data_IF_666389217730
#
_entry.id   IF_666389217730
#
_cell.length_a   1.000
_cell.length_b   1.000
_cell.length_c   1.000
_cell.angle_alpha   90.00
_cell.angle_beta   90.00
_cell.angle_gamma   90.00
#
_symmetry.space_group_name_H-M   'P 1'
#
loop_
_entity.id
_entity.type
_entity.pdbx_description
1 polymer ?
#
# COMPACT_ATOMS: atom_id res chain seq x y z
N UNK A 1 65.67 38.68 36.40
CA UNK A 1 65.44 37.55 35.29
C UNK A 1 64.39 37.00 36.36
N UNK A 2 63.16 37.15 34.97
CA UNK A 2 61.70 36.56 35.80
C UNK A 2 61.16 35.43 35.41
N UNK A 3 60.80 34.22 36.40
CA UNK A 3 60.53 33.07 36.51
C UNK A 3 59.02 32.78 36.59
N UNK A 4 58.25 33.08 35.92
CA UNK A 4 56.90 32.53 35.91
C UNK A 4 56.77 31.00 36.69
N UNK A 5 56.02 31.19 37.47
CA UNK A 5 55.12 29.78 37.93
C UNK A 5 54.09 29.81 37.71
N UNK A 6 53.31 28.46 36.60
CA UNK A 6 52.35 27.81 36.01
C UNK A 6 51.64 27.55 36.74
N UNK A 7 50.15 28.29 37.35
CA UNK A 7 48.81 27.64 37.51
C UNK A 7 48.41 26.17 37.15
N UNK A 8 48.28 24.79 37.30
CA UNK A 8 47.50 23.99 36.81
C UNK A 8 46.16 24.03 36.86
N UNK A 9 45.47 24.16 35.90
CA UNK A 9 43.99 23.95 35.94
C UNK A 9 43.56 22.50 35.94
N UNK A 10 42.83 21.78 37.14
CA UNK A 10 42.57 20.53 37.30
C UNK A 10 40.81 20.93 36.57
N UNK A 11 41.31 19.73 35.80
CA UNK A 11 39.83 19.48 34.48
C UNK A 11 38.89 18.34 35.57
N UNK A 12 37.75 18.96 36.06
CA UNK A 12 37.12 17.66 36.57
C UNK A 12 36.07 17.26 35.18
N UNK A 13 36.38 15.66 35.24
CA UNK A 13 35.77 14.77 33.99
C UNK A 13 34.44 15.07 34.50
N UNK A 14 33.10 15.20 34.35
CA UNK A 14 32.05 15.00 34.94
C UNK A 14 31.90 13.89 33.52
N UNK A 15 31.50 12.19 34.01
CA UNK A 15 30.94 11.83 32.97
C UNK A 15 29.11 11.84 32.67
N UNK A 16 28.92 12.30 31.34
CA UNK A 16 28.17 12.02 30.10
C UNK A 16 27.45 10.89 30.29
N UNK A 17 26.20 11.03 31.39
CA UNK A 17 25.81 9.64 31.06
C UNK A 17 24.88 10.03 30.29
N UNK A 18 25.20 9.49 29.33
CA UNK A 18 24.21 8.91 28.02
C UNK A 18 22.88 8.07 28.40
N UNK A 19 21.64 9.15 29.14
CA UNK A 19 20.57 8.29 28.81
C UNK A 19 20.32 7.72 27.05
N UNK A 20 20.29 6.35 27.23
CA UNK A 20 19.63 5.61 26.11
C UNK A 20 18.33 5.70 26.23
N UNK A 21 17.41 6.96 25.55
CA UNK A 21 16.23 6.63 24.86
C UNK A 21 15.90 4.96 24.54
N UNK A 22 15.52 3.97 25.05
CA UNK A 22 14.79 3.23 23.71
C UNK A 22 13.80 3.95 23.45
N UNK A 23 13.57 4.01 22.24
CA UNK A 23 12.38 4.08 21.55
C UNK A 23 11.12 3.18 22.16
N UNK A 24 10.27 3.20 22.84
CA UNK A 24 9.14 1.75 22.76
C UNK A 24 8.48 2.13 21.46
N UNK A 25 8.64 1.04 20.47
CA UNK A 25 7.72 0.92 19.65
C UNK A 25 6.66 0.18 19.72
N UNK A 26 5.59 1.18 20.36
CA UNK A 26 4.61 0.39 21.25
C UNK A 26 3.62 -0.87 19.70
N UNK A 27 3.37 -1.65 20.63
CA UNK A 27 2.74 -2.78 19.53
C UNK A 27 1.31 -1.80 19.69
N UNK A 28 0.48 -1.82 18.40
CA UNK A 28 -0.95 -1.69 18.02
C UNK A 28 -1.74 -3.04 18.25
N UNK A 29 -2.57 -2.39 18.23
CA UNK A 29 -4.13 -3.28 18.58
C UNK A 29 -4.63 -3.96 16.52
N UNK A 30 -4.34 -4.93 15.94
CA UNK A 30 -4.44 -5.49 14.72
C UNK A 30 -5.69 -5.87 14.69
N UNK A 31 -7.07 -5.38 14.24
CA UNK A 31 -8.09 -6.26 14.39
C UNK A 31 -8.71 -6.59 13.22
N UNK A 32 -9.26 -7.52 12.90
CA UNK A 32 -9.95 -8.01 11.67
C UNK A 32 -10.91 -8.16 11.97
N UNK A 33 -12.13 -8.05 11.11
CA UNK A 33 -13.67 -8.31 11.19
C UNK A 33 -13.72 -9.24 9.99
N UNK A 34 -14.64 -10.10 9.86
CA UNK A 34 -14.52 -10.90 8.81
C UNK A 34 -16.40 -10.50 8.43
N UNK A 35 -16.85 -9.59 7.84
CA UNK A 35 -17.75 -9.30 7.16
C UNK A 35 -18.86 -9.81 5.76
N UNK A 36 -17.58 -11.05 5.77
CA UNK A 36 -18.23 -12.44 4.77
C UNK A 36 -19.33 -13.14 4.96
N UNK A 37 -19.56 -13.88 3.91
CA UNK A 37 -20.28 -15.27 4.25
C UNK A 37 -19.55 -16.78 4.56
N UNK A 38 -18.10 -16.38 4.63
CA UNK A 38 -17.49 -17.44 4.09
C UNK A 38 -16.28 -17.58 5.41
N UNK A 39 -16.03 -18.59 6.03
CA UNK A 39 -15.32 -19.47 7.35
C UNK A 39 -13.62 -18.99 6.90
N UNK A 40 -12.58 -17.90 7.87
CA UNK A 40 -11.52 -18.05 7.60
C UNK A 40 -10.62 -18.99 8.32
N UNK A 41 -10.08 -20.17 7.95
CA UNK A 41 -9.11 -20.98 8.65
C UNK A 41 -7.84 -20.55 9.05
N UNK A 42 -7.37 -19.84 8.05
CA UNK A 42 -6.11 -19.92 8.01
C UNK A 42 -5.19 -18.19 7.92
N UNK A 43 -5.07 -17.11 8.71
CA UNK A 43 -4.37 -16.13 9.07
C UNK A 43 -2.84 -15.80 8.67
N UNK A 44 -2.49 -14.99 7.95
CA UNK A 44 -1.19 -14.41 7.64
C UNK A 44 -0.66 -13.65 8.00
N UNK A 45 -0.06 -12.91 9.02
CA UNK A 45 0.27 -11.64 8.64
C UNK A 45 1.74 -11.65 8.77
N UNK A 46 2.62 -11.26 7.36
CA UNK A 46 3.89 -10.74 7.30
C UNK A 46 4.09 -9.33 6.82
N UNK A 47 5.42 -9.49 7.32
CA UNK A 47 5.74 -7.67 7.22
C UNK A 47 6.12 -7.62 5.30
N UNK A 48 5.54 -6.72 4.96
CA UNK A 48 5.46 -6.20 3.42
C UNK A 48 6.72 -6.36 2.34
N UNK A 49 8.26 -6.25 3.46
CA UNK A 49 9.50 -6.50 2.76
C UNK A 49 9.87 -7.99 2.82
N UNK A 50 9.31 -8.45 3.84
CA UNK A 50 9.55 -10.09 4.13
C UNK A 50 8.65 -11.51 3.07
N UNK A 51 9.47 -12.37 2.96
CA UNK A 51 9.43 -13.21 1.52
C UNK A 51 8.75 -14.29 2.69
N UNK A 52 8.93 -14.39 3.94
CA UNK A 52 8.04 -15.56 4.94
C UNK A 52 6.77 -15.15 5.31
N UNK A 53 6.07 -15.82 4.99
CA UNK A 53 4.54 -15.42 6.02
C UNK A 53 4.34 -15.92 7.18
N UNK A 54 5.21 -16.71 7.82
CA UNK A 54 5.31 -16.95 9.43
C UNK A 54 4.57 -17.92 9.63
N UNK A 55 3.81 -17.91 11.27
CA UNK A 55 2.55 -18.65 11.57
C UNK A 55 1.79 -18.27 11.29
N UNK A 56 0.65 -19.56 10.74
CA UNK A 56 -1.18 -19.04 11.49
C UNK A 56 -1.12 -18.14 12.53
N UNK A 57 -1.96 -17.30 12.03
CA UNK A 57 -2.39 -16.62 13.47
C UNK A 57 -3.68 -17.16 14.39
N UNK A 58 -4.54 -17.65 13.66
CA UNK A 58 -5.66 -18.09 14.10
C UNK A 58 -5.62 -19.80 15.30
N UNK A 59 -4.28 -20.58 14.52
CA UNK A 59 -3.54 -21.72 14.83
C UNK A 59 -5.24 -22.79 14.83
N UNK A 60 -5.83 -23.01 16.40
CA UNK A 60 -6.83 -24.13 16.19
C UNK A 60 -8.34 -23.30 15.99
N UNK A 61 -8.15 -22.15 16.29
CA UNK A 61 -9.87 -21.22 16.07
C UNK A 61 -9.70 -21.29 14.44
N UNK A 62 -11.33 -20.88 14.21
CA UNK A 62 -11.63 -20.25 12.76
C UNK A 62 -12.36 -18.79 13.10
N UNK A 63 -11.89 -17.96 12.15
CA UNK A 63 -12.77 -16.67 12.00
C UNK A 63 -14.06 -17.06 11.44
N UNK A 64 -15.24 -17.22 11.98
CA UNK A 64 -16.33 -17.48 11.46
C UNK A 64 -16.57 -15.86 11.19
N UNK A 65 -18.07 -16.07 10.10
CA UNK A 65 -18.49 -15.28 9.07
C UNK A 65 -19.28 -14.24 10.18
N UNK A 66 -19.16 -13.08 10.36
CA UNK A 66 -19.50 -11.73 11.34
C UNK A 66 -18.56 -11.66 12.39
N UNK A 67 -17.64 -12.98 12.75
CA UNK A 67 -16.59 -12.63 13.18
C UNK A 67 -15.23 -11.94 13.44
N UNK A 68 -14.85 -11.49 14.71
CA UNK A 68 -13.40 -11.15 14.96
C UNK A 68 -12.29 -11.86 15.35
N UNK A 69 -11.48 -11.10 14.91
CA UNK A 69 -9.86 -11.44 15.72
C UNK A 69 -8.67 -10.77 15.87
N UNK A 70 -8.36 -10.37 17.06
CA UNK A 70 -7.51 -9.52 17.41
C UNK A 70 -6.12 -9.84 17.63
N UNK A 71 -4.56 -8.98 17.68
CA UNK A 71 -3.88 -9.46 17.88
C UNK A 71 -2.94 -8.22 18.03
N UNK A 72 -1.65 -8.36 18.38
CA UNK A 72 -0.52 -7.35 18.99
C UNK A 72 -0.07 -7.14 17.44
N UNK A 73 0.77 -6.14 16.96
CA UNK A 73 1.52 -6.08 16.18
C UNK A 73 2.42 -4.64 16.03
N UNK A 74 3.84 -4.58 15.26
CA UNK A 74 4.71 -3.07 15.64
C UNK A 74 4.24 -2.83 14.69
N UNK A 75 4.17 -1.22 14.53
CA UNK A 75 3.93 -0.47 13.46
C UNK A 75 4.91 -0.78 12.23
N UNK A 76 4.11 -1.01 10.97
CA UNK A 76 4.60 -1.24 9.80
C UNK A 76 3.69 -1.32 8.42
N UNK A 77 4.02 -1.90 7.37
CA UNK A 77 3.35 -2.04 6.48
C UNK A 77 3.26 -3.75 6.18
N UNK A 78 1.64 -4.58 6.67
CA UNK A 78 2.22 -5.90 6.35
C UNK A 78 0.93 -5.99 4.92
N UNK A 79 1.52 -7.52 4.66
CA UNK A 79 0.50 -8.00 3.79
C UNK A 79 0.03 -9.32 4.78
N UNK A 80 -1.25 -9.52 4.37
CA UNK A 80 -2.45 -10.36 5.20
C UNK A 80 -2.80 -11.50 3.68
N UNK A 81 -2.51 -12.88 4.42
CA UNK A 81 -3.22 -14.10 3.49
C UNK A 81 -3.93 -14.36 4.51
N UNK A 82 -5.24 -14.68 3.54
CA UNK A 82 -6.38 -15.59 4.31
C UNK A 82 -6.49 -16.71 3.70
N UNK A 83 -6.93 -17.86 4.19
CA UNK A 83 -7.36 -19.10 3.76
C UNK A 83 -8.36 -19.40 4.22
N UNK A 84 -9.69 -19.53 2.90
CA UNK A 84 -10.88 -19.78 3.51
C UNK A 84 -11.48 -21.40 3.98
N UNK A 85 -12.41 -21.62 3.82
CA UNK A 85 -12.94 -22.90 4.27
C UNK A 85 -13.09 -23.79 3.10
N UNK A 86 -13.54 -23.85 1.83
CA UNK A 86 -12.73 -23.87 0.64
C UNK A 86 -11.51 -23.98 -0.14
N UNK A 87 -10.27 -23.80 0.80
CA UNK A 87 -9.02 -23.45 0.33
C UNK A 87 -8.45 -22.24 -0.47
N UNK A 88 -9.63 -21.55 -0.58
CA UNK A 88 -9.33 -20.22 -1.50
C UNK A 88 -8.73 -19.32 -0.74
N UNK A 89 -7.35 -18.90 -1.41
CA UNK A 89 -6.11 -18.00 -1.26
C UNK A 89 -6.88 -16.61 -1.66
N UNK A 90 -6.68 -16.00 -0.97
CA UNK A 90 -6.46 -14.24 -0.66
C UNK A 90 -5.13 -13.27 0.23
N UNK A 91 -4.86 -12.90 -0.97
CA UNK A 91 -3.48 -11.90 -0.58
C UNK A 91 -3.96 -10.37 -0.49
N UNK A 92 -4.25 -9.70 0.51
CA UNK A 92 -3.66 -8.16 0.67
C UNK A 92 -2.68 -7.85 0.82
N UNK A 93 -2.40 -6.92 0.11
CA UNK A 93 -0.65 -6.74 0.05
C UNK A 93 -0.76 -5.24 0.65
N UNK A 94 0.48 -4.99 1.69
CA UNK A 94 0.75 -3.13 1.88
C UNK A 94 -0.33 -2.64 2.67
N UNK A 95 -0.78 -3.15 3.71
CA UNK A 95 -1.90 -2.99 4.61
C UNK A 95 -1.05 -1.73 5.60
N UNK A 96 -1.17 -0.72 5.68
CA UNK A 96 -0.55 0.25 6.05
C UNK A 96 -1.39 0.32 7.70
N UNK A 97 -0.23 -0.74 8.80
CA UNK A 97 -0.79 -0.66 10.48
C UNK A 97 -0.06 0.09 11.48
N UNK A 98 -0.07 1.35 11.53
CA UNK A 98 0.64 2.64 12.43
C UNK A 98 -0.06 2.83 13.52
N UNK A 99 -1.34 2.78 14.03
CA UNK A 99 -1.91 2.80 14.79
C UNK A 99 -3.25 1.29 14.98
N UNK A 100 -4.07 1.35 16.11
CA UNK A 100 -4.87 0.91 16.37
C UNK A 100 -6.19 0.99 15.04
N UNK A 101 -6.13 -0.65 14.75
CA UNK A 101 -6.91 -0.76 13.32
C UNK A 101 -7.87 -1.51 13.57
N UNK A 102 -9.28 -0.98 12.92
CA UNK A 102 -10.56 -2.39 12.45
C UNK A 102 -10.41 -2.77 11.21
N UNK A 103 -9.90 -3.60 10.79
CA UNK A 103 -10.01 -4.33 9.78
C UNK A 103 -10.80 -4.82 8.89
N UNK A 104 -11.48 -4.36 7.57
CA UNK A 104 -12.58 -5.39 7.30
C UNK A 104 -12.60 -5.66 5.98
N UNK A 105 -13.12 -7.03 6.06
CA UNK A 105 -13.49 -7.97 4.51
C UNK A 105 -14.54 -8.34 4.52
N UNK A 106 -15.63 -7.92 3.50
CA UNK A 106 -17.16 -8.81 3.37
C UNK A 106 -16.65 -9.90 1.83
N UNK A 107 -17.68 -10.00 1.33
CA UNK A 107 -17.76 -10.96 0.05
C UNK A 107 -17.06 -10.27 -1.11
N UNK A 108 -17.42 -8.81 -1.42
CA UNK A 108 -16.54 -8.69 -2.24
C UNK A 108 -15.24 -8.83 -2.50
N UNK A 109 -14.61 -8.43 -1.23
CA UNK A 109 -13.17 -8.29 -1.45
C UNK A 109 -12.38 -9.27 -1.20
N UNK A 110 -13.54 -10.75 -0.86
CA UNK A 110 -12.71 -12.11 -1.00
C UNK A 110 -12.54 -12.54 -2.32
N UNK A 111 -14.30 -11.87 -2.94
CA UNK A 111 -14.29 -12.67 -4.60
C UNK A 111 -13.36 -12.15 -5.40
N UNK A 112 -12.81 -11.21 -5.21
CA UNK A 112 -12.00 -10.07 -5.88
C UNK A 112 -10.90 -10.54 -5.83
N UNK A 113 -10.16 -10.80 -4.61
CA UNK A 113 -8.97 -11.00 -4.10
C UNK A 113 -8.75 -12.53 -4.37
N UNK A 114 -9.28 -13.52 -4.91
CA UNK A 114 -9.14 -14.90 -5.13
C UNK A 114 -9.45 -14.83 -6.34
N UNK A 115 -9.96 -13.99 -7.30
CA UNK A 115 -9.94 -13.90 -8.69
C UNK A 115 -11.51 -14.65 -8.89
N UNK A 116 -12.26 -14.70 -8.58
CA UNK A 116 -13.90 -14.97 -8.75
C UNK A 116 -14.61 -14.02 -9.57
N UNK A 117 -14.42 -12.57 -8.72
CA UNK A 117 -14.94 -11.11 -9.59
C UNK A 117 -13.86 -10.56 -10.53
N UNK A 118 -13.31 -11.38 -11.64
CA UNK A 118 -12.95 -10.89 -12.89
C UNK A 118 -13.71 -9.97 -13.54
N UNK A 119 -14.95 -9.56 -12.96
CA UNK A 119 -16.25 -8.44 -13.39
C UNK A 119 -15.75 -7.15 -13.20
N UNK A 120 -14.71 -6.81 -13.64
CA UNK A 120 -14.73 -5.26 -14.02
C UNK A 120 -15.63 -4.55 -12.81
N UNK A 121 -15.04 -4.15 -11.64
CA UNK A 121 -14.91 -2.67 -10.70
C UNK A 121 -14.71 -3.01 -9.47
N UNK A 122 -12.95 -2.57 -9.68
CA UNK A 122 -12.54 -1.74 -8.45
C UNK A 122 -13.08 -0.41 -8.03
N UNK A 123 -14.32 -0.94 -7.05
CA UNK A 123 -14.47 0.04 -6.21
C UNK A 123 -14.14 -0.46 -4.76
N UNK A 124 -13.30 0.51 -4.77
CA UNK A 124 -12.27 0.59 -3.31
C UNK A 124 -13.18 1.32 -2.46
N UNK A 125 -13.78 0.55 -1.49
CA UNK A 125 -14.27 0.78 -0.07
C UNK A 125 -13.49 0.98 1.10
N UNK A 126 -12.48 1.62 0.57
CA UNK A 126 -11.50 1.93 1.80
C UNK A 126 -12.07 3.27 2.85
N UNK A 127 -12.34 3.22 3.74
CA UNK A 127 -12.85 4.52 4.58
C UNK A 127 -12.22 5.53 4.38
N UNK A 128 -13.06 6.47 3.88
CA UNK A 128 -12.49 7.83 3.05
C UNK A 128 -11.70 8.62 3.99
N UNK A 129 -10.12 8.48 4.15
CA UNK A 129 -9.15 8.97 4.33
C UNK A 129 -9.23 10.48 4.19
N UNK A 130 -9.57 11.29 5.30
CA UNK A 130 -9.87 12.54 5.26
C UNK A 130 -9.17 13.70 4.69
N UNK A 131 -9.24 14.15 3.15
CA UNK A 131 -8.43 14.14 2.18
C UNK A 131 -8.16 13.59 0.79
N UNK A 132 -8.07 12.17 0.91
CA UNK A 132 -7.65 11.67 0.14
C UNK A 132 -9.09 12.67 -2.06
N UNK A 133 -8.01 12.23 -2.96
CA UNK A 133 -8.07 13.49 -4.29
C UNK A 133 -8.81 12.48 -5.32
N UNK A 134 -9.15 12.24 -6.31
CA UNK A 134 -9.92 11.91 -7.79
C UNK A 134 -8.85 11.50 -8.44
N UNK A 135 -8.17 10.70 -8.66
CA UNK A 135 -7.34 10.83 -9.98
C UNK A 135 -7.80 9.94 -11.07
N UNK A 136 -8.21 10.67 -12.16
CA UNK A 136 -9.15 10.03 -13.27
C UNK A 136 -7.73 10.04 -14.39
N UNK A 137 -7.04 8.47 -14.61
CA UNK A 137 -7.00 8.32 -16.14
C UNK A 137 -8.00 8.11 -16.76
N UNK A 138 -7.64 9.02 -18.32
CA UNK A 138 -8.58 8.75 -19.10
C UNK A 138 -7.78 8.20 -20.79
N UNK A 139 -7.98 7.47 -21.38
CA UNK A 139 -7.63 7.05 -22.84
C UNK A 139 -8.39 7.36 -23.94
N UNK A 140 -7.72 8.20 -24.51
CA UNK A 140 -8.55 8.77 -26.04
C UNK A 140 -7.86 8.19 -26.81
N UNK A 141 -6.37 7.06 -26.56
CA UNK A 141 -5.87 7.09 -27.80
C UNK A 141 -6.24 5.41 -28.34
N UNK A 142 -5.82 5.23 -29.31
CA UNK A 142 -6.34 4.03 -30.31
C UNK A 142 -5.80 2.87 -29.74
N UNK A 143 -4.67 2.43 -28.52
CA UNK A 143 -4.28 1.41 -27.99
C UNK A 143 -4.83 1.08 -26.69
N UNK A 144 -5.26 0.25 -26.39
CA UNK A 144 -5.78 -0.61 -24.50
C UNK A 144 -4.88 -0.34 -23.81
N UNK A 145 -5.07 0.20 -22.51
CA UNK A 145 -3.58 0.03 -21.52
C UNK A 145 -4.20 -1.15 -20.88
N UNK A 146 -3.02 -2.04 -20.30
CA UNK A 146 -3.01 -2.87 -19.89
C UNK A 146 -2.19 -3.24 -18.39
N UNK A 147 -1.49 -2.47 -18.01
CA UNK A 147 -1.00 -1.89 -17.44
C UNK A 147 -0.78 -0.35 -16.87
N UNK A 148 -1.67 0.11 -15.48
CA UNK A 148 -1.12 0.78 -14.86
C UNK A 148 -0.05 1.32 -13.40
N UNK A 149 0.98 1.93 -13.39
CA UNK A 149 1.66 1.93 -12.08
C UNK A 149 2.03 3.22 -11.70
N UNK A 150 2.00 3.50 -10.70
CA UNK A 150 1.86 4.69 -9.87
C UNK A 150 2.79 5.00 -8.53
N UNK A 151 3.99 5.90 -8.56
CA UNK A 151 4.92 5.69 -7.32
C UNK A 151 4.74 7.06 -6.91
N UNK A 152 5.63 7.29 -5.68
CA UNK A 152 6.20 8.69 -5.43
C UNK A 152 7.18 8.81 -6.22
N UNK A 153 8.16 10.05 -6.52
CA UNK A 153 9.08 10.05 -7.42
C UNK A 153 10.44 9.51 -6.78
N UNK A 154 11.44 8.94 -7.83
CA UNK A 154 11.95 8.26 -7.39
C UNK A 154 12.20 7.05 -6.48
N UNK A 155 11.11 6.80 -6.65
CA UNK A 155 10.79 5.13 -5.87
C UNK A 155 10.34 4.16 -6.91
N UNK A 156 10.40 2.82 -6.64
CA UNK A 156 9.82 1.74 -7.27
C UNK A 156 8.44 1.73 -7.79
N UNK A 157 8.22 1.33 -8.50
CA UNK A 157 6.77 1.52 -9.62
C UNK A 157 5.84 0.65 -8.72
N UNK A 158 5.68 -0.42 -7.87
CA UNK A 158 5.05 -0.82 -6.91
C UNK A 158 4.31 -2.03 -7.98
N UNK A 159 2.67 -2.28 -7.51
CA UNK A 159 2.21 -3.32 -8.16
C UNK A 159 1.19 -2.69 -8.83
N UNK A 160 1.20 -3.59 -9.97
CA UNK A 160 -0.15 -2.76 -11.13
C UNK A 160 -1.42 -2.41 -10.46
N UNK A 161 -1.78 -1.34 -10.66
CA UNK A 161 -3.38 -0.43 -10.33
C UNK A 161 -4.44 -1.23 -11.12
N UNK A 162 -4.01 -1.50 -12.16
CA UNK A 162 -5.35 -1.99 -12.52
C UNK A 162 -5.99 -3.68 -12.32
N UNK A 163 -5.32 -4.65 -12.24
CA UNK A 163 -5.23 -5.68 -11.64
C UNK A 163 -5.43 -6.74 -13.05
N UNK A 164 -6.65 -6.98 -12.92
CA UNK A 164 -7.30 -7.73 -14.08
C UNK A 164 -7.99 -6.63 -15.45
N UNK A 165 -8.14 -5.46 -14.63
CA UNK A 165 -8.84 -4.65 -15.76
C UNK A 165 -8.21 -3.90 -16.84
N UNK A 166 -8.86 -2.93 -17.96
CA UNK A 166 -7.91 -2.30 -18.93
C UNK A 166 -8.38 -1.05 -19.39
N UNK A 167 -7.69 -0.03 -19.31
CA UNK A 167 -8.18 1.11 -20.11
C UNK A 167 -8.76 1.21 -21.14
N UNK A 168 -10.07 0.54 -21.71
CA UNK A 168 -10.09 0.36 -23.34
C UNK A 168 -9.73 1.68 -23.88
N UNK A 169 -9.15 1.53 -25.04
CA UNK A 169 -8.83 2.79 -26.36
C UNK A 169 -10.10 3.51 -26.63
N UNK A 170 -9.98 4.89 -27.11
CA UNK A 170 -10.98 5.94 -27.35
C UNK A 170 -12.19 5.92 -26.82
N UNK A 171 -11.40 6.33 -24.99
CA UNK A 171 -12.51 7.26 -24.38
C UNK A 171 -12.58 6.33 -22.74
N UNK A 172 -12.00 5.23 -22.91
CA UNK A 172 -11.85 4.68 -21.37
C UNK A 172 -11.44 5.35 -20.58
N UNK A 173 -11.75 4.69 -19.37
CA UNK A 173 -11.15 5.55 -17.83
C UNK A 173 -11.54 4.74 -16.57
N UNK A 174 -10.02 5.17 -15.82
CA UNK A 174 -9.52 4.42 -14.93
C UNK A 174 -9.72 5.41 -13.26
N UNK A 175 -10.04 5.54 -12.30
CA UNK A 175 -10.23 6.07 -11.33
C UNK A 175 -9.18 5.95 -10.54
N UNK A 176 -8.29 6.26 -9.24
CA UNK A 176 -8.13 6.19 -8.00
C UNK A 176 -8.27 7.05 -6.90
N UNK A 177 -8.27 6.75 -5.69
CA UNK A 177 -8.18 7.97 -4.69
C UNK A 177 -6.86 7.66 -3.90
N UNK A 178 -6.24 8.76 -4.23
CA UNK A 178 -4.42 9.24 -4.00
C UNK A 178 -4.67 10.16 -2.71
N UNK A 179 -4.13 10.17 -1.48
CA UNK A 179 -3.58 11.91 -0.81
C UNK A 179 -3.19 12.37 -1.94
N UNK A 180 -3.04 13.59 -1.53
CA UNK A 180 -2.37 14.88 -2.39
C UNK A 180 -0.79 14.57 -1.92
N UNK A 181 -0.31 15.20 -3.54
CA UNK A 181 0.94 14.40 -3.27
C UNK A 181 1.78 14.89 -4.85
N UNK A 182 2.89 14.35 -5.19
CA UNK A 182 3.17 14.56 -6.32
C UNK A 182 3.68 12.74 -6.89
N UNK A 183 3.16 12.37 -7.89
CA UNK A 183 3.18 10.87 -8.32
C UNK A 183 4.03 10.98 -9.83
N UNK A 184 4.85 9.77 -9.92
CA UNK A 184 4.96 9.71 -11.44
C UNK A 184 3.88 8.00 -11.20
N UNK A 185 3.69 8.19 -12.79
CA UNK A 185 2.98 7.38 -13.91
C UNK A 185 3.31 6.45 -14.75
N UNK A 186 3.09 5.34 -15.12
CA UNK A 186 4.02 4.55 -15.85
C UNK A 186 2.48 3.38 -16.64
N UNK A 187 2.38 3.84 -17.49
CA UNK A 187 1.25 3.17 -18.87
C UNK A 187 2.00 1.83 -19.51
N UNK A 188 1.52 0.68 -19.38
CA UNK A 188 2.01 -0.05 -20.62
C UNK A 188 0.38 -0.76 -21.41
N UNK A 189 0.81 -1.04 -22.39
CA UNK A 189 -0.80 -1.33 -23.31
C UNK A 189 -0.57 -2.43 -23.61
N UNK A 190 -1.16 -2.99 -24.75
CA UNK A 190 -1.64 -4.34 -25.26
C UNK A 190 -0.40 -5.00 -25.76
N UNK A 191 0.59 -4.48 -26.32
CA UNK A 191 1.55 -4.98 -27.11
C UNK A 191 3.17 -4.61 -26.14
N UNK A 192 2.93 -4.02 -24.60
CA UNK A 192 3.94 -3.95 -24.07
C UNK A 192 4.69 -2.59 -24.04
N UNK A 193 4.45 -1.55 -25.12
CA UNK A 193 4.83 -0.88 -25.11
C UNK A 193 4.53 0.36 -23.93
N UNK A 194 5.94 1.07 -23.47
CA UNK A 194 5.60 1.56 -21.97
C UNK A 194 5.81 3.19 -22.10
N UNK A 195 4.52 4.04 -21.51
CA UNK A 195 4.92 5.73 -21.33
C UNK A 195 5.14 6.02 -19.91
N UNK A 196 5.64 6.76 -19.97
CA UNK A 196 6.23 7.29 -18.69
C UNK A 196 5.63 8.66 -18.26
N UNK A 197 5.47 9.54 -17.07
CA UNK A 197 4.87 10.80 -17.11
C UNK A 197 5.27 11.08 -15.42
N UNK A 198 6.69 11.69 -15.55
CA UNK A 198 6.89 11.99 -13.86
C UNK A 198 6.35 13.36 -13.67
N UNK A 199 6.53 13.27 -12.42
CA UNK A 199 6.35 14.54 -11.50
C UNK A 199 4.54 15.17 -11.61
N UNK A 200 3.83 14.07 -11.63
CA UNK A 200 2.50 14.70 -11.79
C UNK A 200 1.90 15.19 -10.29
N UNK A 201 1.09 16.68 -10.31
CA UNK A 201 1.21 16.86 -9.09
C UNK A 201 -0.55 16.95 -8.83
N UNK A 202 -1.11 16.17 -7.89
CA UNK A 202 -2.39 15.82 -7.55
C UNK A 202 -2.53 15.98 -6.13
N UNK A 203 -3.02 17.39 -6.07
CA UNK A 203 -3.23 18.25 -4.95
C UNK A 203 -5.29 18.58 -4.92
N UNK A 204 -5.71 17.97 -5.97
CA UNK A 204 -7.52 18.50 -6.01
C UNK A 204 -7.87 16.83 -6.92
N UNK A 205 -9.24 16.69 -7.25
CA UNK A 205 -9.30 15.81 -7.93
C UNK A 205 -9.17 16.58 -9.75
N UNK A 206 -8.46 15.08 -10.08
CA UNK A 206 -7.83 15.46 -11.62
C UNK A 206 -8.19 14.47 -12.58
N UNK A 207 -8.10 14.72 -13.53
CA UNK A 207 -8.29 14.18 -14.90
C UNK A 207 -7.24 14.12 -15.90
N UNK A 208 -6.34 13.24 -16.29
CA UNK A 208 -5.32 13.17 -16.99
C UNK A 208 -5.38 12.02 -17.72
N UNK A 209 -5.31 12.92 -19.00
CA UNK A 209 -5.82 12.20 -20.69
C UNK A 209 -4.56 12.03 -21.16
N UNK A 210 -5.00 10.60 -22.05
CA UNK A 210 -3.93 10.27 -22.93
C UNK A 210 -4.20 10.50 -24.26
N UNK A 211 -3.86 11.06 -24.94
CA UNK A 211 -4.17 10.61 -27.07
C UNK A 211 -3.18 10.17 -27.62
N UNK A 212 -3.52 9.87 -29.08
CA UNK A 212 -2.37 9.66 -29.68
C UNK A 212 -1.06 10.18 -30.08
N UNK A 213 -1.00 11.57 -29.73
CA UNK A 213 -0.66 12.46 -30.03
C UNK A 213 0.99 12.21 -28.58
N UNK A 214 0.34 12.38 -27.56
CA UNK A 214 0.83 11.99 -26.14
C UNK A 214 1.61 10.92 -26.07
N UNK A 215 1.12 9.78 -26.50
CA UNK A 215 1.28 8.26 -26.28
C UNK A 215 2.38 8.27 -27.32
N UNK A 216 2.57 8.73 -28.41
CA UNK A 216 3.92 8.80 -29.42
C UNK A 216 4.83 9.47 -28.63
N UNK A 217 4.85 10.58 -28.11
CA UNK A 217 5.85 11.38 -27.55
C UNK A 217 6.59 10.85 -26.11
N UNK A 218 5.81 9.89 -25.54
CA UNK A 218 6.29 8.96 -24.46
C UNK A 218 6.48 7.56 -24.20
N UNK A 219 6.35 6.88 -25.57
CA UNK A 219 6.38 5.32 -25.65
C UNK A 219 8.06 5.67 -26.01
N UNK A 220 8.94 4.45 -24.82
CA UNK A 220 10.24 3.87 -25.25
C UNK A 220 10.62 2.84 -25.27
#
# INVERSE_FOLDING_TARGET
MKTLLTRWIKFFFVPLSFLFVAAENDLVTFTIHNDSDYSIFYLYLSNSDSQDWGEDRLGDDVLESGGSYSTLVYPSNYDIKMIDEDDDVCVTNNVNIRNDIDWRFGNEELLDCQGYNSSSNASTSGTREAGAVKFTIRNNSDWTIYHVYMSAPEEDWGSDQLGSDVITSNGGTFSLYLQPGTYDLKLEDEDGDVCTSFGININSDLTWSYGNAEWLDCIE
#
